data_IF_679056544506
#
_entry.id   IF_679056544506
#
_cell.length_a   1.000
_cell.length_b   1.000
_cell.length_c   1.000
_cell.angle_alpha   90.00
_cell.angle_beta   90.00
_cell.angle_gamma   90.00
#
_symmetry.space_group_name_H-M   'P 1'
#
loop_
_entity.id
_entity.type
_entity.pdbx_description
1 polymer ?
#
# COMPACT_ATOMS: atom_id res chain seq x y z
N UNK A 1 -8.35 25.06 -22.50
CA UNK A 1 -9.27 25.48 -20.91
C UNK A 1 -7.70 25.65 -20.89
N UNK A 2 -7.67 26.52 -19.53
CA UNK A 2 -5.81 26.40 -18.88
C UNK A 2 -5.81 26.43 -17.55
N UNK A 3 -5.10 25.77 -17.09
CA UNK A 3 -5.35 25.77 -15.81
C UNK A 3 -3.30 26.25 -14.99
N UNK A 4 -3.12 26.23 -13.85
CA UNK A 4 -1.91 26.27 -13.25
C UNK A 4 -1.14 25.00 -13.34
N UNK A 5 -1.81 24.14 -12.35
CA UNK A 5 -1.06 22.95 -12.36
C UNK A 5 -2.54 21.88 -12.79
N UNK A 6 -1.67 20.43 -13.67
CA UNK A 6 -2.51 19.51 -13.95
C UNK A 6 -2.43 18.17 -13.72
N UNK A 7 -3.08 17.70 -12.83
CA UNK A 7 -3.02 16.26 -12.12
C UNK A 7 -2.86 15.28 -13.50
N UNK A 8 -2.80 14.27 -13.26
CA UNK A 8 -3.01 13.05 -13.75
C UNK A 8 -3.40 11.84 -13.21
N UNK A 9 -4.46 11.14 -12.62
CA UNK A 9 -4.87 10.05 -11.99
C UNK A 9 -5.45 10.76 -10.93
N UNK A 10 -6.49 10.23 -10.70
CA UNK A 10 -7.65 10.62 -9.15
C UNK A 10 -7.32 9.35 -8.55
N UNK A 11 -6.33 9.15 -7.92
CA UNK A 11 -5.85 7.77 -7.22
C UNK A 11 -5.61 8.80 -5.67
N UNK A 12 -5.27 8.20 -4.44
CA UNK A 12 -4.67 9.31 -3.34
C UNK A 12 -4.00 10.12 -3.65
N UNK A 13 -2.59 9.63 -4.32
CA UNK A 13 -1.16 10.62 -4.42
C UNK A 13 -2.33 11.58 -4.90
N UNK A 14 -3.19 11.61 -6.50
CA UNK A 14 -3.68 12.43 -6.86
C UNK A 14 -4.22 13.84 -6.23
N UNK A 15 -5.61 13.17 -5.52
CA UNK A 15 -6.02 13.62 -5.10
C UNK A 15 -5.88 14.37 -4.07
N UNK A 16 -5.25 13.93 -3.02
CA UNK A 16 -4.66 14.82 -1.82
C UNK A 16 -3.51 16.08 -2.60
N UNK A 17 -2.74 15.79 -4.01
CA UNK A 17 -2.22 16.63 -4.10
C UNK A 17 -3.26 17.93 -4.36
N UNK A 18 -4.06 17.44 -5.53
CA UNK A 18 -5.32 18.48 -5.45
C UNK A 18 -5.77 18.79 -4.87
N UNK A 19 -5.98 18.40 -3.88
CA UNK A 19 -6.97 18.68 -2.26
C UNK A 19 -6.07 20.10 -1.79
N UNK A 20 -5.00 19.32 -1.32
CA UNK A 20 -3.14 20.42 -0.79
C UNK A 20 -3.09 21.64 -1.56
N UNK A 21 -3.19 21.88 -3.05
CA UNK A 21 -2.98 22.72 -4.01
C UNK A 21 -4.16 23.83 -3.86
N UNK A 22 -5.60 22.93 -4.08
CA UNK A 22 -6.73 23.51 -3.78
C UNK A 22 -7.39 24.23 -3.07
N UNK A 23 -6.92 23.62 -1.46
CA UNK A 23 -7.15 24.48 -0.05
C UNK A 23 -6.14 25.65 -0.09
N UNK A 24 -5.17 25.75 -1.00
CA UNK A 24 -4.41 26.92 -1.02
C UNK A 24 -4.42 27.85 -1.89
N UNK A 25 -5.48 28.08 -2.60
CA UNK A 25 -6.15 28.99 -3.78
C UNK A 25 -5.34 28.48 -5.24
N UNK A 26 -4.57 27.15 -5.70
CA UNK A 26 -3.60 27.13 -6.63
C UNK A 26 -5.28 26.87 -7.47
N UNK A 27 -5.04 27.42 -8.99
CA UNK A 27 -5.62 26.43 -9.79
C UNK A 27 -5.46 25.37 -10.12
N UNK A 28 -6.22 24.29 -10.01
CA UNK A 28 -5.91 22.84 -10.54
C UNK A 28 -6.70 22.32 -11.11
N UNK A 29 -6.92 21.61 -12.23
CA UNK A 29 -7.29 20.38 -12.50
C UNK A 29 -6.59 18.80 -12.53
N UNK A 30 -7.70 18.07 -12.25
CA UNK A 30 -7.55 16.56 -12.70
C UNK A 30 -8.18 16.01 -13.54
N UNK A 31 -7.26 14.68 -14.13
CA UNK A 31 -7.35 14.47 -14.83
C UNK A 31 -7.86 12.45 -15.02
N UNK A 32 -8.73 12.10 -14.68
CA UNK A 32 -8.60 10.81 -14.41
C UNK A 32 -9.69 9.65 -15.66
N UNK A 33 -8.90 8.61 -15.77
CA UNK A 33 -9.20 7.70 -17.04
C UNK A 33 -10.74 6.84 -16.83
N UNK A 34 -10.94 6.56 -15.27
CA UNK A 34 -11.87 6.02 -14.50
C UNK A 34 -13.20 6.16 -14.73
N UNK A 35 -14.30 6.16 -14.76
CA UNK A 35 -15.45 6.33 -14.54
C UNK A 35 -15.95 7.15 -12.38
N UNK A 36 -14.94 6.79 -11.56
CA UNK A 36 -14.70 7.10 -10.49
C UNK A 36 -13.37 7.69 -10.19
N UNK A 37 -13.40 8.55 -8.87
CA UNK A 37 -11.77 9.07 -8.51
C UNK A 37 -11.86 7.80 -7.61
N UNK A 38 -10.52 7.98 -6.72
CA UNK A 38 -10.39 7.05 -5.70
C UNK A 38 -8.91 6.20 -6.23
N UNK A 39 -8.69 6.06 -7.72
CA UNK A 39 -8.30 4.78 -7.90
C UNK A 39 -8.27 3.41 -7.30
N UNK A 40 -7.18 2.81 -6.94
CA UNK A 40 -7.50 1.61 -6.44
C UNK A 40 -8.40 1.63 -4.65
N UNK A 41 -8.35 2.69 -4.24
CA UNK A 41 -9.22 2.78 -3.00
C UNK A 41 -10.73 2.46 -3.55
N UNK A 42 -11.45 1.69 -2.64
CA UNK A 42 -12.67 1.25 -3.29
C UNK A 42 -13.57 0.72 -1.93
N UNK A 43 -14.55 1.27 -1.01
CA UNK A 43 -15.36 0.56 -0.34
C UNK A 43 -16.51 -0.02 -0.97
N UNK A 44 -16.98 -1.46 -0.55
CA UNK A 44 -17.88 -1.58 -1.02
C UNK A 44 -19.07 -2.01 -0.03
N UNK A 45 -20.51 -1.98 0.06
CA UNK A 45 -21.29 -1.96 0.84
C UNK A 45 -22.43 -3.47 0.44
N UNK A 46 -22.77 -4.67 1.06
CA UNK A 46 -23.33 -5.27 0.72
C UNK A 46 -23.81 -6.40 2.31
N UNK A 47 -25.15 -6.35 2.09
CA UNK A 47 -25.53 -7.74 3.16
C UNK A 47 -25.45 -7.50 4.43
N UNK A 48 -25.10 -6.34 4.79
CA UNK A 48 -24.55 -5.59 6.24
C UNK A 48 -23.29 -5.62 5.86
N UNK A 49 -22.09 -6.30 5.21
CA UNK A 49 -20.79 -6.08 5.00
C UNK A 49 -20.27 -4.69 4.72
N UNK A 50 -19.07 -4.63 4.86
CA UNK A 50 -18.03 -3.22 4.45
C UNK A 50 -17.26 -3.74 4.39
N UNK A 51 -16.47 -4.09 2.93
CA UNK A 51 -15.43 -4.65 2.66
C UNK A 51 -14.64 -3.55 1.64
N UNK A 52 -13.14 -3.49 1.60
CA UNK A 52 -12.59 -2.69 0.48
C UNK A 52 -12.30 -3.75 -0.78
N UNK A 53 -11.83 -3.67 -2.21
CA UNK A 53 -11.24 -3.76 -3.25
C UNK A 53 -9.97 -3.56 -3.28
N UNK A 54 -9.05 -3.02 -2.44
CA UNK A 54 -8.10 -2.51 -3.12
C UNK A 54 -6.80 -2.70 -1.36
N UNK A 55 -6.01 -1.73 -1.18
CA UNK A 55 -5.87 -1.08 -0.01
C UNK A 55 -7.18 -1.75 1.11
N UNK A 56 -6.79 -2.05 1.82
CA UNK A 56 -7.79 -2.43 3.17
C UNK A 56 -7.82 -1.67 4.56
N UNK A 57 -6.09 -1.57 4.59
CA UNK A 57 -5.59 -0.89 5.71
C UNK A 57 -4.85 0.14 5.54
N UNK A 58 -4.23 1.26 6.74
CA UNK A 58 -3.10 2.28 6.50
C UNK A 58 -2.19 2.13 7.79
N UNK A 59 -1.13 2.54 8.04
CA UNK A 59 -0.92 2.87 8.90
C UNK A 59 0.18 4.54 9.34
N UNK A 60 -0.45 5.14 10.37
CA UNK A 60 -0.29 6.39 10.46
C UNK A 60 1.46 6.53 10.83
N UNK A 61 2.05 6.45 9.69
CA UNK A 61 3.41 6.06 10.01
C UNK A 61 4.21 6.94 9.72
N UNK A 62 3.30 8.63 9.43
CA UNK A 62 3.53 9.92 8.85
C UNK A 62 2.84 10.72 9.70
N UNK A 63 3.52 12.29 10.12
CA UNK A 63 2.31 13.05 10.75
C UNK A 63 1.09 13.33 9.51
N UNK A 64 1.31 13.59 8.51
CA UNK A 64 0.93 14.14 7.54
C UNK A 64 -0.59 12.97 7.12
N UNK A 65 -0.87 12.19 7.74
CA UNK A 65 -2.19 11.00 7.79
C UNK A 65 -2.74 11.37 8.80
N UNK A 66 -2.46 12.02 9.49
CA UNK A 66 -3.57 12.50 10.94
C UNK A 66 -3.84 13.54 10.44
N UNK A 67 -2.60 15.13 9.84
CA UNK A 67 -3.31 16.41 9.31
C UNK A 67 -4.22 16.25 8.13
N UNK A 68 -4.37 14.87 7.35
CA UNK A 68 -5.22 15.07 6.07
C UNK A 68 -6.74 14.81 7.12
N UNK A 69 -6.45 13.84 7.49
CA UNK A 69 -8.04 13.40 8.39
C UNK A 69 -8.83 14.33 9.02
N UNK A 70 -7.85 15.30 9.70
CA UNK A 70 -8.52 16.45 10.73
C UNK A 70 -9.17 17.58 9.51
N UNK A 71 -8.10 17.54 8.70
CA UNK A 71 -8.82 18.94 7.53
C UNK A 71 -9.96 18.29 7.01
N UNK A 72 -10.24 16.65 6.42
CA UNK A 72 -11.11 16.16 5.82
C UNK A 72 -12.76 16.28 6.34
N UNK A 73 -12.05 15.47 8.02
CA UNK A 73 -12.67 15.60 9.21
C UNK A 73 -14.14 16.92 9.14
N UNK A 74 -13.33 17.78 8.58
CA UNK A 74 -14.09 19.58 8.58
C UNK A 74 -14.83 19.41 7.59
N UNK A 75 -14.16 19.56 6.28
CA UNK A 75 -13.92 20.13 5.36
C UNK A 75 -15.58 18.77 4.89
N UNK A 76 -15.26 17.43 5.15
CA UNK A 76 -16.81 16.69 4.71
C UNK A 76 -17.74 16.85 5.79
N UNK A 77 -18.06 17.71 6.75
CA UNK A 77 -19.10 18.15 7.83
C UNK A 77 -18.97 16.47 8.58
N UNK A 78 -17.92 16.13 8.69
CA UNK A 78 -17.77 14.66 9.99
C UNK A 78 -17.88 13.47 9.01
N UNK A 79 -17.98 13.47 7.79
CA UNK A 79 -18.16 12.04 7.26
C UNK A 79 -17.02 11.59 6.80
N UNK A 80 -15.80 11.92 6.82
CA UNK A 80 -14.35 11.64 6.76
C UNK A 80 -13.90 11.18 8.21
N UNK A 81 -13.84 10.44 8.45
CA UNK A 81 -13.80 10.34 10.32
C UNK A 81 -12.49 9.38 9.76
N UNK A 82 -10.91 9.53 11.00
CA UNK A 82 -10.05 8.64 11.27
C UNK A 82 -10.49 7.86 12.41
N UNK A 83 -10.57 6.31 11.77
CA UNK A 83 -10.33 5.39 12.79
C UNK A 83 -9.56 4.31 12.87
N UNK A 84 -9.30 4.10 13.75
CA UNK A 84 -7.49 3.00 14.42
C UNK A 84 -7.95 1.91 14.71
N UNK A 85 -7.50 0.99 14.44
CA UNK A 85 -7.55 -0.79 14.70
C UNK A 85 -7.28 -0.77 17.02
N UNK A 86 -8.33 -1.10 17.40
CA UNK A 86 -7.85 -1.39 18.76
C UNK A 86 -6.85 -2.11 19.00
N UNK A 87 -6.64 -1.96 20.17
CA UNK A 87 -5.29 -2.68 21.04
C UNK A 87 -5.26 -4.51 21.03
N UNK A 88 -6.25 -4.62 21.20
CA UNK A 88 -6.79 -6.19 20.72
C UNK A 88 -6.46 -6.87 18.92
N UNK A 89 -6.39 -5.81 18.25
CA UNK A 89 -6.17 -6.16 16.97
C UNK A 89 -4.58 -5.77 16.68
N UNK A 90 -4.18 -5.42 17.55
CA UNK A 90 -2.55 -5.17 17.29
C UNK A 90 -1.66 -7.03 17.01
N UNK A 91 -2.72 -8.16 17.46
CA UNK A 91 -1.90 -9.16 17.22
C UNK A 91 -1.52 -9.31 15.67
N UNK A 92 -0.59 -9.96 15.65
CA UNK A 92 -0.28 -10.24 14.25
C UNK A 92 0.52 -11.89 14.35
N UNK A 93 -0.54 -12.79 13.68
CA UNK A 93 -0.28 -14.13 13.43
C UNK A 93 0.59 -14.58 12.22
N UNK A 94 1.61 -15.60 12.59
CA UNK A 94 1.77 -16.12 11.68
C UNK A 94 1.96 -17.96 11.69
N UNK A 95 1.23 -18.07 10.25
CA UNK A 95 0.73 -19.85 10.09
C UNK A 95 2.22 -20.62 10.47
N UNK A 96 1.67 -21.65 10.88
CA UNK A 96 3.20 -22.76 11.18
C UNK A 96 2.51 -24.24 11.93
N UNK A 97 2.72 -25.04 11.12
CA UNK A 97 1.90 -26.06 10.66
C UNK A 97 0.47 -26.03 10.91
N UNK A 98 -0.21 -26.27 11.83
CA UNK A 98 -1.64 -26.80 11.92
C UNK A 98 -2.26 -25.27 12.25
N UNK A 99 -1.87 -24.62 12.97
CA UNK A 99 -2.31 -23.19 13.44
C UNK A 99 -2.04 -21.99 13.67
N UNK A 100 -2.22 -20.70 13.31
CA UNK A 100 -2.21 -19.54 13.63
C UNK A 100 -1.05 -19.45 14.96
N UNK A 101 0.09 -18.68 14.80
CA UNK A 101 0.66 -18.42 16.25
C UNK A 101 1.19 -17.02 16.46
N UNK A 102 1.00 -16.13 17.39
CA UNK A 102 1.18 -14.85 17.74
C UNK A 102 2.63 -14.46 17.39
N UNK A 103 2.65 -13.28 16.34
CA UNK A 103 3.70 -12.96 16.52
C UNK A 103 4.74 -11.95 17.71
N UNK A 104 5.46 -12.43 18.48
CA UNK A 104 6.28 -11.44 19.41
C UNK A 104 6.03 -10.21 19.16
N UNK A 105 5.54 -9.51 20.56
CA UNK A 105 5.57 -8.04 20.77
C UNK A 105 6.41 -7.75 21.99
N UNK A 106 7.20 -8.64 22.33
CA UNK A 106 8.37 -8.07 23.44
C UNK A 106 8.99 -9.25 23.85
N UNK A 107 9.75 -8.82 25.20
CA UNK A 107 10.53 -10.14 25.02
C UNK A 107 10.51 -10.78 25.79
N UNK A 108 9.54 -11.01 26.84
CA UNK A 108 8.69 -12.31 27.15
C UNK A 108 7.80 -13.12 26.18
N UNK A 109 7.71 -12.55 25.33
CA UNK A 109 6.57 -13.09 24.26
C UNK A 109 7.76 -13.85 23.29
N UNK A 110 8.74 -12.84 23.06
CA UNK A 110 10.04 -13.68 21.93
C UNK A 110 10.64 -14.92 22.52
N UNK A 111 10.90 -14.89 24.22
CA UNK A 111 11.13 -15.84 24.73
C UNK A 111 10.43 -16.98 24.40
N UNK A 112 8.93 -17.12 25.28
CA UNK A 112 7.87 -18.25 24.76
C UNK A 112 7.52 -18.42 23.23
N UNK A 113 7.80 -17.82 22.40
CA UNK A 113 7.29 -18.19 21.00
C UNK A 113 7.39 -19.25 20.60
N UNK A 114 6.58 -20.12 20.12
CA UNK A 114 7.40 -21.26 19.50
C UNK A 114 7.76 -21.09 17.48
N UNK A 115 7.12 -19.79 17.24
CA UNK A 115 8.04 -19.84 15.87
C UNK A 115 9.40 -20.03 15.44
N UNK A 116 10.10 -19.76 16.94
CA UNK A 116 11.88 -19.99 16.57
C UNK A 116 12.09 -21.07 17.44
N UNK A 117 13.13 -21.54 16.96
CA UNK A 117 14.30 -22.46 17.98
C UNK A 117 14.72 -21.50 19.04
N UNK A 118 15.27 -22.45 19.94
CA UNK A 118 16.13 -21.75 20.78
C UNK A 118 17.54 -21.07 20.18
N UNK A 119 18.14 -21.82 19.03
CA UNK A 119 18.71 -21.29 19.04
C UNK A 119 19.27 -20.11 17.68
N UNK A 120 18.00 -19.99 16.91
CA UNK A 120 17.15 -18.84 16.51
C UNK A 120 17.55 -17.82 17.20
N UNK A 121 16.66 -18.16 18.64
CA UNK A 121 16.68 -17.04 19.53
C UNK A 121 18.32 -16.37 19.91
N UNK A 122 18.96 -17.34 20.25
CA UNK A 122 20.43 -16.90 20.47
C UNK A 122 20.99 -15.91 19.39
N UNK A 123 20.72 -16.45 18.14
CA UNK A 123 21.52 -15.68 17.17
C UNK A 123 20.57 -14.33 16.64
N UNK A 124 19.26 -14.03 17.37
CA UNK A 124 19.14 -12.66 16.95
C UNK A 124 19.42 -12.22 18.00
N UNK A 125 20.38 -12.57 19.46
CA UNK A 125 20.56 -11.56 20.33
C UNK A 125 21.87 -11.67 20.09
N UNK A 126 22.34 -11.85 19.11
CA UNK A 126 23.55 -11.99 18.77
C UNK A 126 23.42 -10.74 17.52
N UNK A 127 22.98 -10.39 17.60
CA UNK A 127 22.56 -9.34 15.97
C UNK A 127 23.29 -7.83 16.38
N UNK A 128 23.76 -7.54 17.57
CA UNK A 128 24.12 -6.38 17.92
C UNK A 128 25.84 -6.63 17.36
N UNK A 129 26.70 -7.32 17.47
CA UNK A 129 27.85 -7.71 17.31
C UNK A 129 28.19 -8.18 15.54
N UNK A 130 27.26 -8.12 14.70
CA UNK A 130 27.12 -8.50 13.66
C UNK A 130 28.06 -7.22 13.00
N UNK A 131 29.04 -7.47 11.61
CA UNK A 131 29.54 -6.82 10.87
C UNK A 131 28.22 -6.04 9.93
N UNK A 132 28.24 -4.89 9.99
CA UNK A 132 27.45 -4.09 8.74
C UNK A 132 27.77 -4.56 7.06
N UNK A 133 26.21 -4.54 6.50
CA UNK A 133 26.82 -4.98 5.34
C UNK A 133 27.11 -3.78 4.53
N UNK A 134 28.10 -3.86 3.29
CA UNK A 134 29.11 -2.68 2.59
C UNK A 134 27.74 -3.00 0.97
N UNK A 135 27.13 -3.75 0.52
CA UNK A 135 26.13 -3.97 -0.77
C UNK A 135 25.55 -3.38 -0.61
N UNK A 136 24.78 -2.00 -0.94
CA UNK A 136 24.08 -1.37 -0.99
C UNK A 136 22.81 -1.06 -1.77
N UNK A 137 23.01 -2.50 -2.61
CA UNK A 137 21.69 -3.13 -3.15
C UNK A 137 21.36 -4.72 -2.74
N UNK A 138 22.22 -5.18 -1.42
CA UNK A 138 21.72 -5.81 -0.72
C UNK A 138 19.79 -6.65 -0.58
N UNK A 139 19.65 -7.25 -1.18
CA UNK A 139 18.25 -7.71 -0.85
C UNK A 139 17.91 -7.93 1.13
N UNK A 140 16.41 -7.84 0.60
CA UNK A 140 15.85 -7.81 2.32
C UNK A 140 15.89 -9.25 2.64
N UNK A 141 16.28 -10.57 1.65
CA UNK A 141 16.01 -12.02 2.41
C UNK A 141 17.35 -11.98 2.77
N UNK A 142 18.70 -11.29 1.63
CA UNK A 142 20.32 -11.41 2.38
C UNK A 142 20.65 -10.94 3.24
N UNK A 143 20.00 -9.06 3.36
CA UNK A 143 20.07 -8.87 4.82
C UNK A 143 19.70 -9.25 6.18
N UNK A 144 18.61 -9.83 6.20
CA UNK A 144 17.88 -10.70 7.40
C UNK A 144 18.46 -11.92 7.49
N UNK A 145 18.84 -12.73 6.32
CA UNK A 145 19.56 -14.38 6.33
C UNK A 145 21.03 -13.71 7.16
N UNK A 146 21.75 -13.12 6.85
CA UNK A 146 23.16 -12.18 7.00
C UNK A 146 22.96 -12.06 8.62
N UNK A 147 21.93 -11.11 8.97
CA UNK A 147 22.02 -10.42 10.73
C UNK A 147 21.31 -11.34 11.52
N UNK A 148 19.86 -12.29 11.02
CA UNK A 148 19.20 -12.97 11.96
C UNK A 148 18.69 -14.24 11.42
N UNK A 149 19.08 -14.91 10.18
CA UNK A 149 19.12 -16.29 9.89
C UNK A 149 18.13 -16.33 8.99
N UNK A 150 18.21 -17.95 9.01
CA UNK A 150 17.43 -18.60 8.00
C UNK A 150 15.68 -18.68 8.28
N UNK A 151 15.88 -19.52 9.62
CA UNK A 151 14.14 -19.31 10.02
C UNK A 151 13.65 -17.69 10.66
N UNK A 152 14.39 -16.83 11.03
CA UNK A 152 13.81 -15.58 11.09
C UNK A 152 13.29 -15.20 9.27
N UNK A 153 14.02 -15.32 8.19
CA UNK A 153 13.77 -14.99 6.94
C UNK A 153 12.26 -15.71 6.74
N UNK A 154 12.00 -17.03 6.90
CA UNK A 154 10.90 -17.76 6.67
C UNK A 154 9.64 -17.73 7.24
N UNK A 155 9.93 -17.63 8.80
CA UNK A 155 8.64 -17.00 9.32
C UNK A 155 8.55 -15.67 9.94
N UNK A 156 9.53 -14.24 9.45
CA UNK A 156 8.72 -12.98 10.30
C UNK A 156 9.10 -12.09 8.31
N UNK A 157 9.98 -12.26 8.11
CA UNK A 157 10.74 -11.83 6.80
C UNK A 157 10.27 -11.99 5.31
N UNK A 158 9.45 -13.26 5.22
CA UNK A 158 8.94 -13.60 4.06
C UNK A 158 7.37 -13.44 4.20
N UNK A 159 6.43 -13.99 5.23
CA UNK A 159 5.19 -13.69 5.23
C UNK A 159 4.58 -12.18 5.41
N UNK A 160 6.09 -11.41 5.66
CA UNK A 160 5.38 -9.54 6.34
C UNK A 160 5.76 -9.73 4.81
N UNK A 161 6.92 -9.76 3.87
CA UNK A 161 7.02 -9.08 2.60
C UNK A 161 6.19 -9.62 1.64
N UNK A 162 5.17 -10.75 1.77
CA UNK A 162 4.91 -11.91 0.76
C UNK A 162 3.26 -10.59 0.81
N UNK A 163 2.75 -10.51 2.61
CA UNK A 163 1.47 -9.97 2.54
C UNK A 163 1.39 -8.50 2.35
N UNK A 164 2.70 -7.36 2.54
CA UNK A 164 2.68 -6.20 2.08
C UNK A 164 2.85 -5.71 0.67
N UNK A 165 4.07 -7.01 0.45
CA UNK A 165 4.62 -6.03 -0.77
C UNK A 165 3.68 -6.87 -2.20
N UNK A 166 3.06 -8.06 -1.87
CA UNK A 166 3.13 -9.49 -2.44
C UNK A 166 4.58 -9.89 -3.19
N UNK A 167 5.59 -9.46 -2.30
CA UNK A 167 6.70 -9.50 -3.04
C UNK A 167 7.51 -10.72 -2.68
N UNK A 168 8.57 -10.83 -3.41
CA UNK A 168 9.83 -12.26 -2.72
C UNK A 168 11.01 -11.39 -1.79
N UNK A 169 11.39 -11.94 -1.00
CA UNK A 169 12.58 -11.07 -0.22
C UNK A 169 13.68 -11.23 -1.01
N UNK A 170 14.25 -12.29 -1.80
CA UNK A 170 15.37 -12.39 -2.59
C UNK A 170 15.09 -11.53 -3.72
N UNK A 171 14.21 -10.59 -3.86
CA UNK A 171 14.67 -9.41 -5.25
C UNK A 171 14.32 -7.97 -4.63
N UNK A 172 13.70 -7.92 -3.44
CA UNK A 172 13.27 -6.82 -3.07
C UNK A 172 14.73 -5.95 -2.12
N UNK A 173 15.15 -4.74 -2.78
CA UNK A 173 16.53 -4.03 -2.49
C UNK A 173 16.00 -3.56 -1.45
N UNK A 174 16.62 -3.83 0.09
CA UNK A 174 16.16 -3.28 1.01
C UNK A 174 16.61 -1.51 0.98
N UNK A 175 17.24 -0.89 1.42
CA UNK A 175 17.22 0.50 0.80
C UNK A 175 16.01 0.99 -0.05
N UNK A 176 15.35 0.44 -0.77
CA UNK A 176 14.41 0.66 -1.79
C UNK A 176 13.20 0.03 -0.74
N UNK A 177 12.96 -0.81 -0.56
CA UNK A 177 11.64 -1.20 0.25
C UNK A 177 11.32 -1.27 1.80
N UNK A 178 12.48 -1.16 2.15
CA UNK A 178 12.75 -1.00 3.41
C UNK A 178 13.68 -0.13 4.08
N UNK A 179 13.55 1.36 3.58
CA UNK A 179 14.72 2.43 4.21
C UNK A 179 14.88 2.30 5.52
N UNK A 180 13.41 2.63 6.09
CA UNK A 180 13.76 2.17 7.82
C UNK A 180 14.86 1.38 7.98
N UNK A 181 14.77 0.15 7.45
CA UNK A 181 15.40 -0.92 8.46
C UNK A 181 16.49 -0.70 7.47
N UNK A 182 16.59 -0.65 6.39
CA UNK A 182 18.45 -0.29 6.08
C UNK A 182 19.32 0.94 6.36
N UNK A 183 18.58 2.24 6.66
CA UNK A 183 18.95 2.80 7.68
C UNK A 183 19.47 2.83 9.22
N UNK A 184 18.78 1.76 9.78
CA UNK A 184 19.45 1.53 11.16
C UNK A 184 20.16 0.66 11.41
N UNK A 185 20.57 0.43 10.30
CA UNK A 185 22.19 -0.74 9.80
C UNK A 185 22.95 0.25 9.60
N UNK A 186 22.77 0.99 8.49
CA UNK A 186 24.13 2.06 8.13
C UNK A 186 24.35 2.82 8.96
N UNK A 187 23.27 3.57 9.67
CA UNK A 187 23.83 4.69 10.82
C UNK A 187 24.46 3.99 11.91
N UNK A 188 23.81 3.09 12.28
CA UNK A 188 23.85 2.77 13.76
C UNK A 188 24.67 1.45 13.78
N UNK A 189 25.15 0.30 12.69
CA UNK A 189 25.80 -0.53 12.53
C UNK A 189 24.74 -1.95 12.98
N UNK A 190 23.86 -1.98 13.51
CA UNK A 190 22.82 -2.57 13.83
C UNK A 190 21.45 -2.30 14.24
N UNK A 191 20.28 -3.38 13.51
CA UNK A 191 18.82 -2.91 13.90
C UNK A 191 18.48 -2.65 15.35
N UNK A 192 18.81 -3.37 16.06
CA UNK A 192 18.57 -3.07 17.89
C UNK A 192 19.22 -2.15 18.46
N UNK A 193 20.34 -1.61 18.29
CA UNK A 193 21.55 -0.30 18.72
C UNK A 193 20.22 0.86 18.02
N UNK A 194 20.37 0.49 16.87
CA UNK A 194 19.51 1.64 15.95
C UNK A 194 18.22 2.12 16.27
N UNK A 195 17.31 1.35 16.70
CA UNK A 195 16.37 1.27 17.19
C UNK A 195 16.42 1.93 18.55
N UNK A 196 16.72 1.50 19.51
CA UNK A 196 17.03 1.96 20.69
C UNK A 196 17.27 3.67 21.17
N UNK A 197 18.69 3.91 19.94
CA UNK A 197 19.22 5.06 20.16
C UNK A 197 17.87 6.27 19.28
N UNK A 198 17.57 5.76 18.16
CA UNK A 198 16.06 6.20 17.47
C UNK A 198 15.05 6.32 19.05
N UNK A 199 14.54 5.71 19.43
CA UNK A 199 14.09 5.15 20.53
C UNK A 199 14.38 6.80 21.33
N UNK A 200 14.94 7.31 21.28
CA UNK A 200 15.59 8.40 22.62
C UNK A 200 15.93 9.82 21.53
N UNK A 201 15.27 10.04 20.56
CA UNK A 201 15.26 11.34 19.66
C UNK A 201 14.58 11.94 20.23
N UNK A 202 14.43 13.47 20.52
CA UNK A 202 13.87 14.27 20.70
C UNK A 202 12.13 14.06 19.63
N UNK A 203 10.83 13.93 20.33
CA UNK A 203 9.79 14.22 19.22
C UNK A 203 9.25 15.41 19.58
N UNK A 204 8.88 15.98 18.32
CA UNK A 204 8.22 17.32 18.29
C UNK A 204 6.80 17.12 18.28
N UNK A 205 5.44 17.91 18.99
CA UNK A 205 4.24 17.81 18.57
C UNK A 205 3.88 16.94 17.46
N UNK A 206 4.41 17.41 16.53
CA UNK A 206 4.21 17.28 14.93
C UNK A 206 4.38 15.49 14.86
N UNK A 207 6.02 15.09 15.66
CA UNK A 207 6.13 13.89 14.82
C UNK A 207 5.18 13.07 15.72
N UNK A 208 4.88 13.49 17.00
CA UNK A 208 3.91 12.88 17.61
C UNK A 208 2.27 11.99 17.05
N UNK A 209 2.18 12.82 16.16
CA UNK A 209 0.92 12.56 15.16
C UNK A 209 1.06 11.07 14.32
N UNK A 210 2.21 10.61 14.12
CA UNK A 210 2.98 9.75 13.48
C UNK A 210 3.13 8.46 14.44
N UNK A 211 1.58 7.92 15.13
CA UNK A 211 1.43 7.08 16.39
C UNK A 211 1.60 5.43 15.86
N UNK A 212 1.61 5.35 14.35
CA UNK A 212 1.97 3.82 14.02
C UNK A 212 0.47 2.92 13.99
N UNK A 213 -0.33 3.52 14.23
CA UNK A 213 -1.40 2.55 14.67
C UNK A 213 -2.20 2.34 13.29
N UNK A 214 -2.47 0.88 13.14
CA UNK A 214 -3.12 1.08 12.03
C UNK A 214 -4.70 1.84 12.00
N UNK A 215 -5.06 2.08 10.84
CA UNK A 215 -6.24 2.97 10.49
C UNK A 215 -7.24 2.68 9.16
N UNK A 216 -8.24 3.14 9.33
CA UNK A 216 -9.24 3.34 8.00
C UNK A 216 -9.83 4.42 8.26
N UNK A 217 -11.05 4.84 7.20
CA UNK A 217 -11.69 5.82 8.02
C UNK A 217 -13.41 4.77 8.43
N UNK A 218 -14.14 5.76 9.39
CA UNK A 218 -15.22 5.07 9.51
C UNK A 218 -15.97 4.87 8.61
N UNK A 219 -16.75 3.67 8.04
CA UNK A 219 -17.72 3.40 7.04
C UNK A 219 -16.66 3.07 5.76
N UNK A 220 -15.68 3.19 5.93
CA UNK A 220 -14.56 2.55 4.82
C UNK A 220 -13.41 3.85 4.19
N UNK A 221 -12.58 2.95 3.64
CA UNK A 221 -11.38 3.77 2.94
C UNK A 221 -12.21 4.90 1.77
N UNK A 222 -13.09 4.33 0.93
CA UNK A 222 -13.84 5.48 0.07
C UNK A 222 -13.88 6.45 0.65
N UNK A 223 -14.23 7.02 1.91
CA UNK A 223 -14.65 8.34 2.40
C UNK A 223 -13.78 8.79 2.69
N UNK A 224 -12.36 8.73 2.49
CA UNK A 224 -11.12 9.42 2.25
C UNK A 224 -11.04 10.67 1.07
N UNK A 225 -11.29 9.81 0.04
CA UNK A 225 -11.08 9.72 -1.58
C UNK A 225 -12.38 10.62 -2.22
N UNK A 226 -13.23 10.37 -1.35
CA UNK A 226 -14.71 10.98 -1.80
C UNK A 226 -15.25 12.16 -0.99
N UNK A 227 -14.46 12.78 -0.04
CA UNK A 227 -14.18 13.92 0.45
C UNK A 227 -13.27 15.32 -0.12
N UNK A 228 -12.15 14.19 -0.54
CA UNK A 228 -11.51 14.91 -1.35
C UNK A 228 -12.25 15.13 -2.57
N UNK A 229 -12.60 14.47 -3.21
CA UNK A 229 -13.74 14.48 -4.48
C UNK A 229 -14.64 15.51 -4.74
N UNK A 230 -15.51 15.30 -3.36
CA UNK A 230 -16.20 16.48 -3.04
C UNK A 230 -16.17 17.61 -3.31
N UNK A 231 -15.03 17.87 -2.31
CA UNK A 231 -14.22 19.59 -2.58
C UNK A 231 -13.58 19.64 -3.66
N UNK A 232 -13.04 19.03 -4.30
CA UNK A 232 -12.66 19.42 -5.75
C UNK A 232 -13.85 19.67 -6.81
N UNK A 233 -14.79 19.13 -6.67
CA UNK A 233 -16.17 18.96 -7.44
C UNK A 233 -15.47 19.12 -9.04
N UNK A 234 -15.87 20.36 -9.39
CA UNK A 234 -15.35 20.33 -11.59
C UNK A 234 -14.22 20.20 -11.51
N UNK A 235 -13.04 20.71 -10.52
CA UNK A 235 -12.02 20.47 -11.22
C UNK A 235 -11.43 19.08 -11.06
N UNK A 236 -12.20 18.05 -10.97
CA UNK A 236 -12.16 16.70 -11.77
C UNK A 236 -12.76 16.05 -13.11
N UNK A 237 -12.33 16.10 -13.77
CA UNK A 237 -12.78 15.33 -15.40
C UNK A 237 -12.66 13.67 -15.08
N UNK A 238 -13.50 12.94 -14.92
CA UNK A 238 -13.54 11.48 -15.19
C UNK A 238 -13.73 10.94 -16.29
N UNK A 239 -13.39 9.48 -17.28
CA UNK A 239 -13.43 8.81 -18.07
C UNK A 239 -12.93 8.89 -19.16
N UNK A 240 -11.86 10.10 -18.94
CA UNK A 240 -10.99 10.82 -20.00
C UNK A 240 -10.47 9.31 -20.86
N UNK A 241 -10.11 9.68 -22.05
CA UNK A 241 -9.32 8.52 -23.29
C UNK A 241 -8.40 9.48 -24.48
N UNK A 242 -7.16 8.20 -24.58
CA UNK A 242 -6.18 8.93 -24.94
C UNK A 242 -5.69 10.12 -25.08
N UNK A 243 -5.24 10.27 -23.62
CA UNK A 243 -4.32 11.04 -23.13
C UNK A 243 -2.96 11.14 -24.03
N UNK A 244 -2.65 12.59 -24.06
CA UNK A 244 -1.35 12.86 -23.98
C UNK A 244 -1.04 14.21 -23.79
N UNK A 245 0.27 14.36 -23.38
CA UNK A 245 0.62 15.63 -22.99
C UNK A 245 2.11 15.86 -23.53
N UNK A 246 2.31 17.21 -23.88
CA UNK A 246 3.82 17.89 -25.16
C UNK A 246 4.01 18.72 -24.57
N UNK A 247 5.49 18.79 -24.12
CA UNK A 247 5.58 20.34 -24.12
C UNK A 247 5.87 21.12 -24.80
N UNK A 248 5.41 22.37 -24.13
CA UNK A 248 5.11 23.73 -25.19
C UNK A 248 6.08 25.23 -24.73
N UNK A 249 7.25 25.25 -25.19
CA UNK A 249 7.53 26.44 -24.63
C UNK A 249 8.05 26.09 -23.16
N UNK A 250 7.24 26.95 -22.22
CA UNK A 250 7.33 27.21 -21.09
C UNK A 250 5.97 26.21 -20.43
N UNK A 251 5.59 25.72 -20.78
CA UNK A 251 3.83 25.74 -20.52
C UNK A 251 3.88 23.77 -21.29
N UNK A 252 2.73 23.30 -20.78
CA UNK A 252 2.74 22.07 -21.18
C UNK A 252 1.22 21.91 -22.16
N UNK A 253 1.00 21.30 -22.78
CA UNK A 253 -0.48 20.48 -23.95
C UNK A 253 -0.72 19.45 -23.58
N UNK A 254 -2.24 18.90 -22.60
CA UNK A 254 -2.56 17.52 -22.55
C UNK A 254 -3.63 17.56 -23.65
N UNK A 255 -3.69 16.98 -24.20
CA UNK A 255 -4.89 16.41 -25.45
C UNK A 255 -5.12 14.98 -24.78
N UNK A 256 -6.86 15.06 -24.98
CA UNK A 256 -7.82 13.48 -24.53
C UNK A 256 -9.08 13.62 -24.96
N UNK A 257 -9.38 12.34 -24.99
CA UNK A 257 -11.16 12.71 -25.39
C UNK A 257 -11.70 12.36 -24.23
N UNK A 258 -13.15 13.27 -24.06
CA UNK A 258 -13.71 13.07 -23.14
C UNK A 258 -14.82 12.12 -23.08
N UNK A 259 -15.61 12.22 -22.00
CA UNK A 259 -16.53 10.78 -22.11
C UNK A 259 -17.54 10.83 -23.15
N UNK A 260 -17.69 12.01 -23.44
CA UNK A 260 -18.97 12.20 -25.08
C UNK A 260 -18.57 11.79 -26.16
N UNK A 261 -17.15 11.66 -25.83
CA UNK A 261 -16.45 11.53 -27.49
C UNK A 261 -15.83 12.64 -27.40
N UNK A 262 -15.48 14.07 -27.12
CA UNK A 262 -15.23 15.05 -28.18
C UNK A 262 -13.96 15.31 -27.62
N UNK A 263 -13.32 15.90 -28.43
CA UNK A 263 -11.30 16.32 -28.73
C UNK A 263 -11.23 17.77 -27.09
N UNK A 264 -10.64 17.49 -26.12
CA UNK A 264 -10.22 18.46 -25.73
C UNK A 264 -9.12 18.84 -25.22
N UNK A 265 -8.57 20.32 -25.06
CA UNK A 265 -7.07 20.50 -24.87
C UNK A 265 -6.88 21.12 -23.47
N UNK A 266 -5.90 21.20 -22.37
CA UNK A 266 -5.58 21.48 -21.89
C UNK A 266 -4.55 22.68 -21.82
N UNK A 267 -4.26 23.72 -21.23
CA UNK A 267 -3.00 24.37 -21.35
C UNK A 267 -2.51 24.48 -20.04
N UNK A 268 -1.46 24.08 -19.20
CA UNK A 268 -0.73 23.68 -18.19
C UNK A 268 0.37 24.51 -17.80
N UNK A 269 1.01 25.10 -16.31
CA UNK A 269 2.21 25.29 -16.72
C UNK A 269 2.96 24.21 -15.97
N UNK A 270 2.37 23.88 -14.72
CA UNK A 270 2.60 22.29 -14.45
C UNK A 270 2.02 20.97 -14.58
N UNK A 271 3.00 19.58 -14.84
CA UNK A 271 2.07 18.44 -14.98
C UNK A 271 2.56 17.79 -13.85
N UNK A 272 1.59 16.91 -12.94
CA UNK A 272 1.73 16.17 -12.04
C UNK A 272 1.63 14.66 -12.43
N UNK A 273 1.90 13.61 -12.78
CA UNK A 273 1.47 12.35 -13.04
C UNK A 273 1.78 11.55 -11.85
N UNK A 274 0.32 10.68 -11.65
CA UNK A 274 0.37 10.12 -10.29
C UNK A 274 0.24 8.82 -10.60
N UNK A 275 -0.06 8.21 -11.80
CA UNK A 275 -0.75 7.18 -12.19
C UNK A 275 0.28 5.93 -12.31
N UNK A 276 0.11 4.73 -12.76
CA UNK A 276 1.13 3.55 -12.87
C UNK A 276 2.27 3.72 -14.11
N UNK A 277 3.52 3.23 -13.75
CA UNK A 277 4.57 3.46 -14.43
C UNK A 277 4.05 3.03 -15.97
N UNK A 278 3.62 2.03 -15.73
CA UNK A 278 3.12 1.36 -17.20
C UNK A 278 2.04 2.12 -18.23
N UNK A 279 1.54 3.40 -17.83
CA UNK A 279 0.71 4.07 -18.72
C UNK A 279 2.06 5.00 -19.29
N UNK A 280 2.70 5.38 -18.26
CA UNK A 280 3.74 6.39 -18.86
C UNK A 280 3.87 6.58 -20.34
N UNK A 281 4.64 5.55 -21.01
CA UNK A 281 4.97 5.68 -22.71
C UNK A 281 3.42 6.48 -22.77
N UNK A 282 2.23 6.12 -23.22
CA UNK A 282 1.38 6.53 -23.98
C UNK A 282 1.25 8.19 -23.93
N UNK A 283 1.17 8.45 -22.37
CA UNK A 283 1.10 9.68 -21.83
C UNK A 283 2.33 10.77 -21.80
N UNK A 284 2.80 10.04 -22.34
CA UNK A 284 4.50 11.46 -21.91
C UNK A 284 5.29 10.99 -23.59
N UNK A 285 4.79 10.66 -24.72
CA UNK A 285 5.35 10.63 -25.73
C UNK A 285 6.46 11.50 -26.43
N UNK A 286 7.13 12.19 -25.52
CA UNK A 286 8.12 13.14 -25.60
C UNK A 286 9.16 12.59 -24.59
N UNK A 287 8.90 11.61 -24.24
CA UNK A 287 9.99 11.10 -23.74
C UNK A 287 10.98 10.22 -24.51
N UNK A 288 12.14 9.94 -24.80
CA UNK A 288 12.73 8.69 -25.50
C UNK A 288 12.85 7.33 -25.08
N UNK A 289 12.41 6.38 -26.03
CA UNK A 289 12.16 5.68 -25.39
C UNK A 289 13.24 4.20 -24.75
N UNK A 290 14.69 4.72 -25.20
CA UNK A 290 15.21 4.42 -24.08
C UNK A 290 15.28 4.69 -22.57
N UNK A 291 14.69 6.07 -22.42
CA UNK A 291 15.03 6.24 -21.07
C UNK A 291 13.50 6.53 -20.84
N UNK A 292 12.35 6.01 -20.97
CA UNK A 292 11.07 5.52 -20.68
C UNK A 292 11.09 4.42 -20.43
N UNK A 293 11.57 3.64 -21.14
CA UNK A 293 12.23 2.07 -20.93
C UNK A 293 12.54 1.64 -19.61
N UNK A 294 13.62 2.72 -18.89
CA UNK A 294 13.92 2.34 -17.63
C UNK A 294 13.13 2.59 -16.29
N UNK A 295 12.23 3.75 -17.16
CA UNK A 295 11.36 4.65 -15.57
C UNK A 295 10.28 3.43 -15.76
N UNK A 296 9.51 2.58 -16.31
CA UNK A 296 8.50 1.64 -17.21
C UNK A 296 9.12 0.20 -17.09
N UNK A 297 10.38 -0.43 -16.58
CA UNK A 297 10.60 -1.43 -16.09
C UNK A 297 10.20 -1.94 -14.91
N UNK A 298 9.63 -1.13 -14.11
CA UNK A 298 8.87 -1.46 -13.41
C UNK A 298 7.82 -2.46 -13.01
N UNK A 299 8.26 -3.30 -12.41
CA UNK A 299 7.24 -4.96 -12.46
C UNK A 299 6.51 -4.19 -11.10
N UNK A 300 5.04 -5.05 -11.34
CA UNK A 300 3.91 -4.69 -10.43
C UNK A 300 3.26 -6.36 -9.98
N UNK A 301 3.66 -6.83 -9.04
CA UNK A 301 2.93 -7.70 -8.20
C UNK A 301 1.15 -7.62 -8.79
N UNK A 302 1.19 -9.19 -9.27
CA UNK A 302 -0.33 -8.69 -9.36
C UNK A 302 -0.86 -10.19 -8.28
N UNK A 303 -2.37 -9.71 -7.95
CA UNK A 303 -2.83 -9.82 -6.57
C UNK A 303 -4.36 -10.62 -6.86
N UNK A 304 -4.95 -11.11 -6.17
CA UNK A 304 -6.23 -11.75 -6.41
C UNK A 304 -6.91 -11.59 -4.87
N UNK A 305 -7.41 -10.79 -4.47
CA UNK A 305 -7.91 -9.97 -3.26
C UNK A 305 -9.86 -10.53 -2.94
N UNK A 306 -9.49 -11.54 -2.25
CA UNK A 306 -11.03 -11.77 -1.86
C UNK A 306 -11.92 -11.23 -0.40
N UNK A 307 -12.91 -10.82 -0.71
CA UNK A 307 -13.62 -10.35 0.45
C UNK A 307 -14.12 -11.50 1.11
N UNK A 308 -14.35 -12.44 2.20
CA UNK A 308 -14.55 -13.33 3.02
C UNK A 308 -15.62 -12.80 3.62
N UNK A 309 -16.85 -12.53 3.82
CA UNK A 309 -17.83 -12.63 4.95
C UNK A 309 -18.55 -13.78 5.80
N UNK A 310 -19.25 -13.51 7.06
CA UNK A 310 -19.72 -15.02 7.64
C UNK A 310 -20.69 -14.07 8.92
N UNK A 311 -22.62 -14.22 9.06
CA UNK A 311 -22.98 -13.66 9.24
C UNK A 311 -22.87 -14.35 10.93
N UNK A 312 -22.75 -15.22 11.05
CA UNK A 312 -22.59 -15.98 12.43
C UNK A 312 -21.38 -16.80 12.66
N UNK A 313 -20.51 -16.42 13.88
CA UNK A 313 -18.83 -16.65 14.22
C UNK A 313 -19.10 -18.20 14.68
N UNK A 314 -20.08 -18.58 15.54
CA UNK A 314 -20.12 -19.64 16.14
C UNK A 314 -19.36 -19.87 17.40
N UNK A 315 -19.57 -18.59 17.70
CA UNK A 315 -18.34 -18.46 18.84
C UNK A 315 -16.94 -18.22 18.69
N UNK A 316 -16.46 -18.54 17.48
CA UNK A 316 -15.08 -18.53 17.24
C UNK A 316 -14.91 -16.93 17.37
N UNK A 317 -13.05 -16.44 17.98
CA UNK A 317 -12.89 -15.84 18.26
C UNK A 317 -11.65 -15.29 17.22
N UNK A 318 -11.99 -14.18 16.35
CA UNK A 318 -11.11 -13.52 15.50
C UNK A 318 -10.50 -12.22 16.20
N UNK A 319 -10.03 -12.18 17.56
CA UNK A 319 -9.36 -11.11 18.01
C UNK A 319 -7.99 -10.79 17.25
N UNK A 320 -7.79 -10.00 16.13
CA UNK A 320 -6.29 -10.42 15.70
C UNK A 320 -6.58 -9.21 14.83
N UNK A 321 -4.97 -8.59 14.27
CA UNK A 321 -5.14 -7.63 12.94
C UNK A 321 -5.04 -8.57 11.60
N UNK A 322 -4.89 -9.96 11.97
CA UNK A 322 -5.13 -11.16 10.59
C UNK A 322 -3.65 -12.35 10.52
N UNK A 323 -3.35 -12.99 10.07
CA UNK A 323 -2.42 -13.82 10.25
C UNK A 323 -1.84 -13.98 8.29
N UNK A 324 -0.77 -13.92 8.53
CA UNK A 324 0.51 -14.11 7.43
C UNK A 324 0.66 -15.65 6.98
N UNK A 325 1.56 -16.04 6.26
CA UNK A 325 1.28 -17.35 5.67
C UNK A 325 2.50 -17.76 4.87
N UNK A 326 3.83 -18.08 5.48
CA UNK A 326 5.32 -18.36 4.97
C UNK A 326 5.28 -19.18 3.72
N UNK A 327 5.80 -18.86 3.00
CA UNK A 327 5.86 -19.52 1.65
C UNK A 327 6.62 -20.91 2.09
N UNK A 328 7.21 -21.09 3.19
CA UNK A 328 7.51 -22.79 3.33
C UNK A 328 6.34 -23.36 3.92
N UNK A 329 5.47 -23.12 4.20
CA UNK A 329 4.15 -23.33 4.72
C UNK A 329 2.92 -24.19 3.81
N UNK A 330 3.71 -23.44 2.54
CA UNK A 330 3.13 -24.39 0.83
C UNK A 330 1.25 -23.94 1.07
N UNK A 331 0.95 -23.38 1.17
CA UNK A 331 -0.43 -22.41 1.33
C UNK A 331 -0.56 -21.30 0.25
N UNK A 332 -1.99 -21.94 -0.28
CA UNK A 332 -2.18 -20.98 -1.57
C UNK A 332 -2.67 -19.61 -1.17
N UNK A 333 -2.56 -19.45 0.10
CA UNK A 333 -2.92 -17.57 0.06
C UNK A 333 -1.81 -17.30 0.99
N UNK A 334 -1.74 -16.00 0.93
CA UNK A 334 0.08 -15.09 1.01
C UNK A 334 -0.73 -14.70 2.91
N UNK A 335 -2.05 -14.31 3.00
CA UNK A 335 -2.55 -14.53 4.46
C UNK A 335 -3.76 -13.40 4.50
N UNK A 336 -4.67 -13.55 5.46
CA UNK A 336 -6.06 -13.19 5.53
C UNK A 336 -5.99 -12.13 6.79
N UNK A 337 -6.89 -11.18 6.52
CA UNK A 337 -6.94 -9.83 7.69
C UNK A 337 -7.53 -9.96 7.86
N UNK A 338 -8.28 -9.66 9.12
CA UNK A 338 -9.86 -9.75 10.13
C UNK A 338 -10.23 -8.34 9.97
N UNK A 339 -10.78 -7.61 8.97
CA UNK A 339 -11.19 -5.92 9.39
C UNK A 339 -12.00 -5.54 10.02
N UNK A 340 -13.25 -6.65 10.31
CA UNK A 340 -14.13 -6.91 11.66
C UNK A 340 -13.44 -7.01 13.13
N UNK A 341 -12.43 -7.02 12.99
CA UNK A 341 -11.53 -7.23 14.53
C UNK A 341 -10.94 -5.92 14.16
N UNK A 342 -10.69 -5.10 13.60
CA UNK A 342 -10.04 -3.45 13.04
C UNK A 342 -11.00 -2.94 13.43
N UNK A 343 -12.34 -3.11 12.63
CA UNK A 343 -12.80 -1.44 12.54
C UNK A 343 -14.13 -2.17 12.85
N UNK A 344 -15.30 -0.97 13.06
CA UNK A 344 -16.54 -1.09 13.13
C UNK A 344 -17.77 -1.15 12.04
N UNK A 345 -18.60 -1.96 12.23
CA UNK A 345 -19.41 -1.89 11.02
C UNK A 345 -18.80 -2.71 9.50
N UNK A 346 -17.93 -3.22 9.66
CA UNK A 346 -17.44 -4.11 9.12
C UNK A 346 -18.44 -5.13 8.58
N UNK A 347 -18.56 -6.07 9.69
CA UNK A 347 -19.99 -7.07 9.64
C UNK A 347 -21.31 -6.69 10.84
N UNK A 348 -22.06 -7.91 10.01
CA UNK A 348 -23.14 -7.99 11.44
C UNK A 348 -22.18 -8.55 12.63
N UNK A 349 -23.43 -8.04 13.69
CA UNK A 349 -23.04 -8.10 15.16
C UNK A 349 -22.55 -9.51 15.10
N UNK A 350 -22.64 -10.73 15.55
CA UNK A 350 -22.30 -11.92 15.29
C UNK A 350 -21.43 -12.31 14.45
N UNK A 351 -21.08 -11.57 12.89
CA UNK A 351 -20.33 -11.77 12.23
C UNK A 351 -19.04 -11.65 11.91
N UNK A 352 -18.06 -12.14 11.42
CA UNK A 352 -16.75 -11.48 10.48
C UNK A 352 -16.57 -11.43 9.58
N UNK A 353 -15.69 -10.26 8.77
CA UNK A 353 -15.60 -9.94 7.70
C UNK A 353 -13.99 -10.58 7.85
N UNK A 354 -13.55 -11.43 6.51
CA UNK A 354 -12.44 -11.61 6.42
C UNK A 354 -11.92 -10.74 4.62
N UNK A 355 -10.40 -10.85 4.68
CA UNK A 355 -9.94 -10.39 3.58
C UNK A 355 -9.13 -11.37 2.66
N UNK A 356 -8.86 -12.38 2.09
CA UNK A 356 -7.51 -13.27 1.69
C UNK A 356 -6.76 -12.70 0.48
N UNK A 357 -5.76 -12.82 0.45
CA UNK A 357 -4.76 -12.30 -0.99
C UNK A 357 -3.96 -13.42 -1.12
N UNK A 358 -4.07 -13.59 -2.48
CA UNK A 358 -3.78 -14.64 -3.06
C UNK A 358 -3.18 -14.57 -4.51
N UNK A 359 -1.76 -15.14 -4.60
CA UNK A 359 -0.56 -14.35 -5.78
C UNK A 359 0.20 -13.99 -5.45
N UNK A 360 0.59 -12.41 -5.81
CA UNK A 360 1.68 -12.08 -5.85
C UNK A 360 3.25 -12.16 -7.10
N UNK A 361 4.49 -11.90 -6.93
CA UNK A 361 5.32 -12.67 -7.33
C UNK A 361 5.65 -13.85 -7.36
N UNK A 362 5.42 -14.72 -6.96
CA UNK A 362 5.47 -16.21 -6.60
C UNK A 362 4.74 -16.84 -7.47
N UNK A 363 3.37 -16.59 -7.29
CA UNK A 363 2.51 -17.15 -7.82
C UNK A 363 1.41 -16.47 -8.64
N UNK A 364 2.28 -15.66 -9.68
CA UNK A 364 1.44 -15.11 -10.19
C UNK A 364 0.16 -15.75 -11.45
N UNK A 365 0.55 -16.91 -11.78
CA UNK A 365 -0.50 -17.89 -12.43
C UNK A 365 -1.97 -17.46 -11.47
N UNK A 366 -2.15 -17.49 -10.41
CA UNK A 366 -3.18 -17.41 -9.65
C UNK A 366 -4.12 -16.94 -10.19
N UNK A 367 -3.93 -15.67 -10.78
CA UNK A 367 -4.69 -14.04 -11.44
C UNK A 367 -5.39 -15.19 -12.65
N UNK A 368 -4.97 -16.28 -13.31
CA UNK A 368 -5.83 -16.94 -14.35
C UNK A 368 -6.95 -17.50 -13.83
N UNK A 369 -7.03 -18.22 -12.71
CA UNK A 369 -7.89 -19.24 -11.74
C UNK A 369 -9.45 -18.51 -12.17
N UNK A 370 -9.76 -19.47 -12.74
CA UNK A 370 -11.54 -19.68 -12.47
C UNK A 370 -12.32 -18.82 -11.29
N UNK A 371 -13.20 -18.55 -11.29
CA UNK A 371 -13.97 -17.89 -9.81
C UNK A 371 -14.28 -19.60 -9.24
N UNK A 372 -15.04 -20.13 -9.54
CA UNK A 372 -14.56 -21.66 -8.68
C UNK A 372 -13.95 -21.97 -8.33
N UNK A 373 -12.53 -22.02 -8.81
CA UNK A 373 -11.19 -22.53 -8.84
C UNK A 373 -10.89 -21.72 -7.48
N UNK A 374 -10.79 -20.41 -7.26
CA UNK A 374 -10.93 -19.44 -6.26
C UNK A 374 -11.51 -19.69 -5.10
N UNK A 375 -12.97 -19.92 -5.56
CA UNK A 375 -13.86 -20.32 -4.28
C UNK A 375 -13.82 -21.43 -3.49
N UNK A 376 -13.22 -22.56 -3.80
CA UNK A 376 -12.90 -23.82 -3.54
C UNK A 376 -11.28 -23.44 -2.77
N UNK A 377 -10.68 -22.67 -3.30
CA UNK A 377 -9.10 -22.11 -2.36
C UNK A 377 -9.51 -21.39 -1.01
N UNK A 378 -10.80 -20.68 -1.18
CA UNK A 378 -11.69 -19.86 0.09
C UNK A 378 -12.67 -20.76 0.90
N UNK A 379 -12.59 -21.86 0.10
CA UNK A 379 -13.46 -22.85 1.16
C UNK A 379 -12.98 -23.55 2.14
N UNK A 380 -11.37 -24.20 1.58
CA UNK A 380 -10.64 -24.98 2.18
C UNK A 380 -9.87 -24.33 3.23
N UNK A 381 -9.60 -22.90 3.19
CA UNK A 381 -8.79 -21.98 3.86
C UNK A 381 -9.56 -21.51 5.09
N UNK A 382 -10.70 -21.56 4.82
CA UNK A 382 -12.28 -21.29 5.37
C UNK A 382 -12.45 -22.27 7.08
N UNK A 383 -12.40 -23.40 6.12
CA UNK A 383 -12.63 -24.78 7.33
C UNK A 383 -10.86 -25.18 7.89
N UNK A 384 -9.88 -25.05 7.00
CA UNK A 384 -8.76 -25.41 8.21
C UNK A 384 -7.84 -24.80 8.48
N UNK A 385 -7.94 -23.12 7.69
CA UNK A 385 -7.17 -21.89 9.05
C UNK A 385 -7.72 -21.26 9.49
N UNK A 386 -9.19 -21.09 9.41
CA UNK A 386 -9.71 -20.29 10.31
C UNK A 386 -10.75 -21.04 11.41
N UNK A 387 -10.90 -22.72 10.38
CA UNK A 387 -11.16 -23.73 11.65
C UNK A 387 -13.10 -23.47 11.74
N UNK A 388 -13.48 -22.83 10.93
CA UNK A 388 -14.94 -23.17 10.98
C UNK A 388 -15.71 -24.58 10.19
N UNK A 389 -16.35 -24.63 11.09
CA UNK A 389 -17.61 -26.35 10.83
C UNK A 389 -17.73 -26.75 9.87
N UNK A 390 -17.41 -27.58 8.94
CA UNK A 390 -17.97 -28.35 7.63
C UNK A 390 -19.35 -27.96 7.13
N UNK A 391 -20.43 -27.52 8.35
CA UNK A 391 -21.67 -27.22 7.94
C UNK A 391 -21.74 -25.83 7.89
N UNK A 392 -20.90 -24.92 8.11
CA UNK A 392 -21.14 -23.46 7.49
C UNK A 392 -20.08 -23.08 6.40
N UNK A 393 -20.88 -22.49 5.79
CA UNK A 393 -20.35 -21.72 4.43
C UNK A 393 -19.96 -20.08 4.57
N UNK A 394 -19.56 -19.55 4.10
CA UNK A 394 -19.21 -18.23 3.88
C UNK A 394 -20.56 -17.61 3.23
N UNK A 395 -21.73 -16.61 3.66
CA UNK A 395 -22.36 -15.88 3.58
C UNK A 395 -21.90 -14.91 2.29
N UNK A 396 -20.50 -14.28 2.31
CA UNK A 396 -20.39 -13.44 1.28
C UNK A 396 -18.89 -14.22 0.68
N UNK A 397 -18.93 -13.74 -0.48
CA UNK A 397 -17.35 -14.04 -0.90
C UNK A 397 -17.69 -13.35 -2.36
N UNK A 398 -16.85 -12.28 -2.50
CA UNK A 398 -16.43 -11.27 -3.99
C UNK A 398 -15.03 -11.47 -4.48
N UNK A 399 -14.51 -11.61 -5.41
CA UNK A 399 -13.49 -11.87 -5.95
C UNK A 399 -12.81 -10.67 -6.55
N UNK A 400 -11.92 -9.66 -6.66
CA UNK A 400 -10.83 -8.94 -6.89
C UNK A 400 -9.64 -9.52 -7.62
N UNK A 401 -9.57 -9.26 -8.79
CA UNK A 401 -8.35 -9.46 -9.70
C UNK A 401 -7.81 -8.31 -10.23
N UNK A 402 -5.92 -7.86 -9.21
CA UNK A 402 -5.22 -6.23 -9.84
C UNK A 402 -4.30 -7.18 -10.27
N UNK A 403 -4.32 -6.89 -11.64
CA UNK A 403 -3.09 -7.27 -12.62
C UNK A 403 -1.74 -6.57 -12.23
N UNK A 404 -1.70 -5.09 -11.57
CA UNK A 404 -0.91 -4.23 -11.46
C UNK A 404 -1.02 -3.89 -10.13
N UNK A 405 -1.02 -4.67 -9.16
CA UNK A 405 -1.24 -4.35 -7.65
C UNK A 405 -0.55 -3.40 -7.19
N UNK A 406 0.71 -4.19 -7.05
CA UNK A 406 2.07 -3.66 -5.89
C UNK A 406 3.09 -3.34 -6.54
N UNK A 407 4.18 -2.16 -6.67
CA UNK A 407 5.13 -2.00 -7.46
C UNK A 407 6.12 -2.67 -6.56
N UNK A 408 7.43 -3.31 -7.25
CA UNK A 408 8.44 -4.17 -6.90
C UNK A 408 10.14 -3.69 -6.91
N UNK A 409 10.09 -2.70 -5.96
CA UNK A 409 11.42 -2.35 -5.46
C UNK A 409 12.50 -2.96 -5.37
N UNK A 410 12.60 -3.68 -6.81
CA UNK A 410 14.06 -4.36 -7.18
C UNK A 410 15.48 -3.77 -7.73
N UNK A 411 16.40 -4.65 -8.42
CA UNK A 411 17.71 -3.70 -8.53
C UNK A 411 17.39 -2.45 -9.36
N UNK A 412 16.87 -2.52 -9.82
CA UNK A 412 16.35 -1.30 -11.39
C UNK A 412 15.72 -0.03 -10.66
N UNK A 413 15.49 -0.14 -9.89
CA UNK A 413 14.68 0.80 -8.56
C UNK A 413 15.89 2.32 -9.03
N UNK A 414 17.25 1.89 -8.74
CA UNK A 414 17.88 3.19 -8.65
C UNK A 414 17.82 3.71 -10.15
N UNK A 415 18.30 2.76 -11.16
CA UNK A 415 18.34 3.67 -12.42
C UNK A 415 16.99 4.14 -12.71
N UNK A 416 15.73 4.27 -12.39
CA UNK A 416 14.29 4.22 -12.41
C UNK A 416 14.15 5.84 -11.60
N UNK A 417 15.02 5.30 -10.83
CA UNK A 417 14.70 6.74 -9.75
C UNK A 417 15.58 8.11 -10.38
N UNK A 418 16.75 7.78 -10.66
CA UNK A 418 17.69 8.43 -11.25
C UNK A 418 17.31 9.42 -12.61
N UNK A 419 16.55 8.40 -13.51
CA UNK A 419 15.92 8.53 -15.03
C UNK A 419 14.64 9.54 -14.71
N UNK A 420 14.02 9.66 -13.53
CA UNK A 420 13.16 10.31 -13.35
C UNK A 420 13.65 11.59 -12.77
N UNK A 421 14.34 11.62 -11.90
CA UNK A 421 15.03 12.91 -11.73
C UNK A 421 15.86 13.79 -13.02
N UNK A 422 16.41 13.13 -13.83
CA UNK A 422 16.70 13.64 -15.24
C UNK A 422 15.68 13.94 -15.74
N UNK A 423 14.77 13.33 -16.19
CA UNK A 423 13.35 13.95 -16.90
C UNK A 423 12.85 15.07 -16.24
N UNK A 424 12.36 15.24 -14.80
CA UNK A 424 12.31 15.79 -14.42
C UNK A 424 12.97 17.63 -14.59
N UNK A 425 14.05 17.13 -13.98
CA UNK A 425 15.27 18.57 -14.28
C UNK A 425 15.29 19.17 -15.92
N UNK A 426 15.23 17.74 -16.79
CA UNK A 426 15.15 18.13 -18.39
C UNK A 426 13.64 19.48 -18.44
N UNK A 427 12.81 18.82 -18.45
CA UNK A 427 11.88 18.79 -18.53
C UNK A 427 10.65 19.84 -17.64
N UNK A 428 10.84 21.64 -17.16
CA UNK A 428 10.58 21.98 -16.27
C UNK A 428 8.85 22.07 -16.23
N UNK A 429 8.45 22.05 -14.36
CA UNK A 429 7.05 22.00 -14.69
C UNK A 429 6.62 20.41 -14.83
N UNK A 430 7.75 19.11 -15.61
CA UNK A 430 7.03 17.71 -15.30
C UNK A 430 7.41 17.12 -13.78
N UNK A 431 6.71 16.44 -13.56
CA UNK A 431 6.78 15.99 -11.79
C UNK A 431 6.20 14.54 -11.98
N UNK A 432 7.15 13.28 -11.80
CA UNK A 432 6.62 11.94 -11.97
C UNK A 432 6.60 11.27 -10.76
N UNK A 433 5.12 11.63 -10.13
CA UNK A 433 4.95 10.78 -8.73
C UNK A 433 4.11 9.64 -9.28
N UNK A 434 3.82 9.31 -8.17
CA UNK A 434 2.90 7.87 -8.03
C UNK A 434 3.97 6.85 -7.22
N UNK A 435 3.08 5.72 -7.44
CA UNK A 435 3.41 4.45 -5.82
C UNK A 435 5.15 3.77 -6.93
N UNK A 436 5.90 4.48 -8.05
CA UNK A 436 6.83 4.30 -9.01
C UNK A 436 7.72 4.42 -8.24
N UNK A 437 7.77 5.39 -7.10
CA UNK A 437 9.16 6.42 -6.24
C UNK A 437 7.95 6.37 -4.41
N UNK A 438 9.11 6.61 -3.67
CA UNK A 438 8.96 7.49 -2.36
C UNK A 438 7.66 6.08 -1.43
N UNK A 439 7.77 4.64 -1.53
CA UNK A 439 6.97 3.61 -1.14
C UNK A 439 5.88 2.96 -1.15
N UNK A 440 4.91 2.70 -1.36
CA UNK A 440 3.74 1.69 -1.76
C UNK A 440 2.57 2.09 -0.88
N UNK A 441 2.61 2.41 0.49
CA UNK A 441 1.64 2.40 1.30
C UNK A 441 0.59 3.96 1.26
N UNK A 442 -0.42 3.56 1.60
CA UNK A 442 -0.83 5.35 1.47
C UNK A 442 -0.50 6.11 2.44
N UNK A 443 -0.01 6.09 3.72
CA UNK A 443 1.03 7.05 4.25
C UNK A 443 1.89 7.90 3.58
N UNK A 444 2.46 6.84 2.75
CA UNK A 444 3.28 7.15 1.62
C UNK A 444 3.10 8.14 0.79
N UNK A 445 2.23 7.78 0.09
CA UNK A 445 0.97 8.14 -0.89
C UNK A 445 0.73 9.77 -0.34
N UNK A 446 0.38 9.75 0.61
CA UNK A 446 -0.07 11.35 1.18
C UNK A 446 1.12 11.80 1.54
N UNK A 447 1.62 11.74 2.19
CA UNK A 447 3.38 12.26 2.24
C UNK A 447 3.79 12.89 1.17
N UNK A 448 3.93 12.22 0.13
CA UNK A 448 4.56 12.19 -1.20
C UNK A 448 3.82 13.67 -1.66
N UNK A 449 2.62 13.41 -1.81
CA UNK A 449 1.38 14.56 -2.15
C UNK A 449 1.79 15.73 -1.68
N UNK A 450 1.89 15.59 -0.11
CA UNK A 450 2.20 16.61 0.68
C UNK A 450 3.44 17.51 -0.06
N UNK A 451 4.21 16.43 0.04
CA UNK A 451 5.66 16.64 -0.31
C UNK A 451 5.76 17.45 -1.49
N UNK A 452 4.71 17.09 -2.76
CA UNK A 452 4.90 17.80 -3.85
C UNK A 452 3.98 19.77 -4.20
N UNK A 453 2.97 19.56 -3.06
CA UNK A 453 2.25 20.37 -2.76
C UNK A 453 2.86 21.56 -2.08
N UNK A 454 3.92 21.63 -1.20
CA UNK A 454 4.62 22.00 -0.64
C UNK A 454 5.98 22.50 -1.49
N UNK A 455 6.05 21.97 -2.70
CA UNK A 455 7.56 22.84 -3.18
C UNK A 455 6.55 23.89 -4.40
N UNK A 456 5.46 23.62 -4.61
CA UNK A 456 4.48 24.70 -5.62
C UNK A 456 3.48 25.68 -5.36
N UNK A 457 3.68 25.64 -3.84
CA UNK A 457 2.90 26.66 -2.84
C UNK A 457 3.90 27.68 -2.61
#
# INVERSE_FOLDING_TARGET
MKTDILIIGAGLTGLTTAYTLASKGKNVQVLERMERAGGQIHTHQEDGFVYESGPNTGSISNPEVAELFIELEKVSGGKCKLETAPDAAKRRLIWKGDQFRALPSGLGSAIATPLFTLGDKFRILGEPWRKKGENPDETVGELARRRLGKSFVDYAVDPFLSGVYAGDPNTLVTRYALPKLYNLEQNYGSFVRGAMKKAKEPKTDRDRLATKKVFSAVGGLSNITDAMSNYLGDRITLGIKNLKITPSGNTWIATYTDRDGNHQTINALEVITTCGSYVLPDILPFIEKSEMAKINNLKYAPMVEISVGVKNTNGLDYKAFGGLVPTCEHKQVLGILFPSACFTGRAPEEGALFTYFIGGVKHAEMLEKSDSELTTIVENVFHEMLKFPSKVNPDLIRIFRHQNAIPQYEITTGERLATVEKMEQKFHGLHIAGNLRDGIGMAHRIKQARDIAQKLT
#
